data_IF_221657226229
#
_entry.id   IF_221657226229
#
_cell.length_a   1.000
_cell.length_b   1.000
_cell.length_c   1.000
_cell.angle_alpha   90.00
_cell.angle_beta   90.00
_cell.angle_gamma   90.00
#
_symmetry.space_group_name_H-M   'P 1'
#
loop_
_entity.id
_entity.type
_entity.pdbx_description
1 polymer ?
#
# COMPACT_ATOMS: atom_id res chain seq x y z
N UNK A 1 -2.17 -16.45 -16.54
CA UNK A 1 -3.37 -15.90 -15.23
C UNK A 1 -2.70 -14.43 -15.57
N UNK A 2 -3.15 -13.19 -15.46
CA UNK A 2 -3.21 -11.51 -15.38
C UNK A 2 -2.83 -11.38 -13.95
N UNK A 3 -1.45 -10.97 -13.41
CA UNK A 3 -1.37 -10.94 -12.25
C UNK A 3 -0.55 -9.78 -12.17
N UNK A 4 -1.17 -9.05 -10.65
CA UNK A 4 -0.29 -7.45 -10.63
C UNK A 4 0.39 -7.44 -9.06
N UNK A 5 1.29 -6.75 -9.00
CA UNK A 5 1.37 -6.67 -7.70
C UNK A 5 1.35 -5.19 -7.70
N UNK A 6 0.63 -4.75 -5.87
CA UNK A 6 0.12 -3.72 -5.99
C UNK A 6 1.10 -3.27 -4.58
N UNK A 7 1.87 -2.63 -4.86
CA UNK A 7 2.82 -1.77 -3.66
C UNK A 7 2.54 -1.39 -2.59
N UNK A 8 2.16 -1.39 -1.29
CA UNK A 8 1.60 -0.25 -0.49
C UNK A 8 2.14 0.64 0.91
N UNK A 9 1.84 2.16 0.01
CA UNK A 9 2.16 2.73 0.90
C UNK A 9 4.04 2.91 1.23
N UNK A 10 5.33 2.63 0.30
CA UNK A 10 6.19 2.32 0.87
C UNK A 10 6.96 3.99 0.69
N UNK A 11 6.38 5.12 1.46
CA UNK A 11 6.16 6.50 1.70
C UNK A 11 7.78 6.56 3.08
N UNK A 12 8.34 7.90 2.54
CA UNK A 12 8.96 8.19 3.60
C UNK A 12 8.49 8.38 5.13
N UNK A 13 7.49 8.63 5.36
CA UNK A 13 6.68 9.15 6.43
C UNK A 13 6.60 7.49 7.38
N UNK A 14 6.17 6.82 6.70
CA UNK A 14 6.05 5.35 7.19
C UNK A 14 7.47 4.51 7.51
N UNK A 15 8.57 5.04 7.02
CA UNK A 15 9.97 4.08 6.96
C UNK A 15 10.68 4.91 8.09
N UNK A 16 11.51 4.40 8.18
CA UNK A 16 12.59 4.91 9.57
C UNK A 16 12.86 6.36 9.38
N UNK A 17 12.99 7.58 10.29
CA UNK A 17 13.16 8.50 10.64
C UNK A 17 11.73 9.42 9.83
N UNK A 18 10.79 9.00 9.79
CA UNK A 18 9.84 9.64 8.95
C UNK A 18 8.65 9.63 10.37
N UNK A 19 7.76 10.53 10.35
CA UNK A 19 6.39 11.08 11.12
C UNK A 19 5.58 10.17 11.47
N UNK A 20 5.39 8.86 11.03
CA UNK A 20 4.97 7.70 11.27
C UNK A 20 5.42 6.45 11.13
N UNK A 21 7.25 6.22 11.39
CA UNK A 21 7.90 5.11 10.76
C UNK A 21 7.48 3.86 11.37
N UNK A 22 7.64 3.07 10.44
CA UNK A 22 7.18 1.39 10.63
C UNK A 22 8.57 0.88 10.68
N UNK A 23 9.35 0.29 12.05
CA UNK A 23 10.12 -0.68 11.87
C UNK A 23 10.58 -1.62 10.98
N UNK A 24 11.64 -1.89 10.14
CA UNK A 24 11.78 -2.46 8.62
C UNK A 24 11.13 -1.52 7.68
N UNK A 25 10.25 -0.39 7.53
CA UNK A 25 9.80 0.23 6.29
C UNK A 25 11.20 0.62 4.89
N UNK A 26 11.93 0.51 5.64
CA UNK A 26 13.07 0.73 4.79
C UNK A 26 13.95 -0.31 4.16
N UNK A 27 13.46 -1.68 4.96
CA UNK A 27 14.12 -3.17 4.42
C UNK A 27 12.78 -3.75 3.54
N UNK A 28 11.52 -3.42 3.76
CA UNK A 28 10.63 -3.65 2.84
C UNK A 28 10.79 -2.86 1.32
N UNK A 29 10.89 -1.57 1.21
CA UNK A 29 11.55 -0.83 0.41
C UNK A 29 12.30 -1.52 -0.52
N UNK A 30 13.85 -1.72 -0.24
CA UNK A 30 14.77 -2.32 -0.43
C UNK A 30 14.50 -3.57 -1.25
N UNK A 31 13.66 -4.59 -0.37
CA UNK A 31 13.63 -5.96 -0.78
C UNK A 31 12.00 -6.13 -1.68
N UNK A 32 11.15 -5.10 -2.32
CA UNK A 32 10.51 -5.12 -3.10
C UNK A 32 11.02 -4.41 -4.13
N UNK A 33 12.25 -3.84 -4.25
CA UNK A 33 13.03 -3.50 -5.16
C UNK A 33 13.57 -4.30 -5.51
N UNK A 34 14.22 -5.57 -4.91
CA UNK A 34 14.76 -6.82 -5.55
C UNK A 34 13.63 -7.75 -5.53
N UNK A 35 12.71 -7.78 -5.38
CA UNK A 35 11.87 -8.69 -5.77
C UNK A 35 11.57 -8.52 -7.41
N UNK A 36 11.03 -6.95 -7.50
CA UNK A 36 10.97 -6.39 -9.30
C UNK A 36 11.86 -6.95 -9.65
N UNK A 37 13.50 -6.72 -9.91
CA UNK A 37 14.13 -6.80 -10.28
C UNK A 37 14.49 -8.27 -10.61
N UNK A 38 13.58 -9.10 -9.61
CA UNK A 38 14.11 -11.16 -10.07
C UNK A 38 12.71 -11.22 -10.74
N UNK A 39 11.53 -10.80 -10.44
CA UNK A 39 10.60 -11.69 -10.69
C UNK A 39 9.68 -10.43 -11.27
N UNK A 40 9.75 -9.30 -11.66
CA UNK A 40 8.97 -8.21 -12.50
C UNK A 40 8.64 -8.84 -13.83
N UNK A 41 8.85 -9.72 -14.55
CA UNK A 41 8.25 -10.03 -15.66
C UNK A 41 7.29 -11.53 -15.27
N UNK A 42 6.75 -11.49 -13.91
CA UNK A 42 5.65 -12.66 -13.35
C UNK A 42 4.39 -11.51 -13.30
N UNK A 43 4.58 -10.49 -13.51
CA UNK A 43 3.59 -9.70 -12.95
C UNK A 43 3.22 -9.02 -14.83
N UNK A 44 1.93 -8.91 -14.92
CA UNK A 44 1.29 -8.68 -16.08
C UNK A 44 1.39 -6.57 -15.88
N UNK A 45 1.05 -6.25 -14.60
CA UNK A 45 1.45 -5.38 -14.17
C UNK A 45 1.44 -4.88 -12.71
N UNK A 46 2.36 -3.55 -12.45
CA UNK A 46 2.50 -3.02 -11.05
C UNK A 46 2.11 -1.55 -10.58
N UNK A 47 1.72 -1.09 -9.75
CA UNK A 47 0.94 -0.20 -9.18
C UNK A 47 1.32 0.21 -7.75
N UNK A 48 1.32 1.04 -7.64
CA UNK A 48 1.58 1.78 -6.18
C UNK A 48 0.55 2.13 -5.31
N UNK A 49 0.09 2.30 -4.08
CA UNK A 49 -0.92 3.47 -3.70
C UNK A 49 0.46 4.10 -2.52
N UNK A 50 -0.65 5.28 -2.38
CA UNK A 50 0.43 6.26 -1.59
C UNK A 50 -0.93 7.04 -0.77
N UNK A 51 -0.34 7.42 0.46
CA UNK A 51 -1.37 8.38 1.15
C UNK A 51 -0.96 9.53 0.56
N UNK A 52 -2.23 10.24 0.59
CA UNK A 52 -2.10 11.96 0.10
C UNK A 52 -2.58 12.68 0.28
N UNK A 53 -2.44 12.90 2.21
CA UNK A 53 -3.37 14.15 2.70
C UNK A 53 -3.46 15.53 2.40
N UNK A 54 -4.70 16.42 1.64
CA UNK A 54 -4.20 17.39 1.86
C UNK A 54 -5.18 18.01 2.98
N UNK A 55 -5.95 18.11 3.73
CA UNK A 55 -7.12 18.00 4.46
C UNK A 55 -7.79 17.31 5.26
N UNK A 56 -7.36 15.92 5.88
CA UNK A 56 -7.65 14.80 6.40
C UNK A 56 -8.80 15.21 7.13
N UNK A 57 -8.85 16.13 8.20
CA UNK A 57 -9.65 16.41 8.70
C UNK A 57 -9.30 16.10 10.55
N UNK A 58 -10.02 14.95 11.10
CA UNK A 58 -9.61 14.61 12.25
C UNK A 58 -8.79 13.20 12.01
N UNK A 59 -8.59 13.06 11.51
CA UNK A 59 -7.31 11.73 10.93
C UNK A 59 -6.23 12.47 11.77
N UNK A 60 -5.74 13.78 11.68
CA UNK A 60 -4.84 14.49 12.21
C UNK A 60 -4.68 14.77 13.34
N UNK A 61 -4.05 14.71 14.47
CA UNK A 61 -4.28 15.07 15.88
C UNK A 61 -2.18 15.26 16.11
N UNK A 62 -2.46 16.51 17.19
CA UNK A 62 -1.14 16.88 17.77
C UNK A 62 -1.23 16.18 19.45
N UNK A 63 -1.79 15.00 19.47
CA UNK A 63 -1.88 14.43 21.00
C UNK A 63 -2.83 12.41 19.68
N UNK A 64 -2.21 12.33 18.73
CA UNK A 64 -2.79 11.17 18.55
C UNK A 64 -3.24 9.54 19.44
N UNK A 65 -4.35 8.75 19.29
CA UNK A 65 -4.45 7.90 19.83
C UNK A 65 -3.93 6.25 19.34
N UNK A 66 -3.21 6.58 17.83
CA UNK A 66 -2.53 5.35 16.88
C UNK A 66 -3.91 4.44 17.09
N UNK A 67 -5.00 4.93 16.70
CA UNK A 67 -5.98 3.97 16.34
C UNK A 67 -7.22 4.55 15.12
N UNK A 68 -7.57 5.85 15.09
CA UNK A 68 -8.47 6.59 14.96
C UNK A 68 -7.28 8.20 14.10
N UNK A 69 -6.70 8.24 14.66
CA UNK A 69 -6.31 9.85 15.07
C UNK A 69 -4.07 9.21 14.69
N UNK A 70 -3.77 10.01 14.13
CA UNK A 70 -2.47 9.77 13.55
C UNK A 70 -1.51 10.89 13.96
N UNK A 71 -0.20 11.08 13.78
CA UNK A 71 0.28 12.44 14.17
C UNK A 71 0.43 12.87 12.66
N UNK A 72 0.78 14.18 11.94
CA UNK A 72 0.71 14.88 10.45
C UNK A 72 1.78 14.14 9.65
N UNK A 73 1.39 13.04 8.76
CA UNK A 73 1.74 12.40 7.83
C UNK A 73 1.42 12.41 6.22
N UNK A 74 2.20 11.88 5.43
CA UNK A 74 2.06 11.92 4.47
C UNK A 74 1.46 13.56 3.73
N UNK A 75 1.20 14.24 4.12
CA UNK A 75 1.16 15.78 3.47
C UNK A 75 1.45 15.82 2.36
N UNK A 76 0.67 16.15 1.27
CA UNK A 76 0.19 16.37 -0.13
C UNK A 76 1.64 17.37 -0.37
N UNK A 77 2.62 16.62 -1.50
CA UNK A 77 3.54 17.57 -1.61
C UNK A 77 4.85 17.82 -1.00
N UNK A 78 4.85 17.18 0.45
CA UNK A 78 5.93 17.19 1.29
C UNK A 78 6.79 16.09 0.90
N UNK A 79 8.08 15.82 1.45
CA UNK A 79 9.37 14.88 1.49
C UNK A 79 8.40 13.45 2.22
N UNK A 80 7.87 14.08 3.54
CA UNK A 80 6.92 13.10 3.82
C UNK A 80 6.43 11.86 3.01
N UNK A 81 5.54 12.47 1.94
CA UNK A 81 4.69 11.99 0.94
C UNK A 81 5.42 11.49 -0.05
N UNK A 82 6.63 11.61 -0.47
CA UNK A 82 7.38 11.17 -1.41
C UNK A 82 7.64 9.48 -1.32
N UNK A 83 7.92 8.57 -2.19
CA UNK A 83 8.25 7.66 -1.89
C UNK A 83 9.57 7.10 -1.36
N UNK A 84 9.97 6.32 -0.26
CA UNK A 84 11.00 5.41 -0.15
C UNK A 84 12.18 5.81 -1.36
N UNK A 85 13.71 6.05 -0.99
CA UNK A 85 14.46 6.21 -2.02
C UNK A 85 14.71 4.88 -2.50
N UNK A 86 14.61 3.86 -1.14
CA UNK A 86 15.11 2.56 -1.66
C UNK A 86 14.55 1.92 -2.63
N UNK A 87 13.04 2.37 -2.58
CA UNK A 87 11.94 1.65 -3.50
C UNK A 87 12.25 1.95 -5.13
N UNK A 88 13.26 3.30 -4.88
CA UNK A 88 13.68 3.57 -6.90
C UNK A 88 14.18 2.75 -7.90
N UNK A 89 14.52 1.31 -7.59
CA UNK A 89 14.91 0.03 -8.17
C UNK A 89 13.28 -0.47 -9.13
N UNK A 90 12.53 -0.24 -7.78
CA UNK A 90 11.30 -0.78 -8.46
C UNK A 90 10.05 0.23 -9.07
N UNK A 91 10.37 1.40 -9.03
CA UNK A 91 9.44 2.47 -9.50
C UNK A 91 9.63 2.59 -10.86
N UNK A 92 10.44 2.33 -11.74
CA UNK A 92 10.56 1.83 -13.14
C UNK A 92 9.43 1.11 -13.69
N UNK A 93 9.09 -0.50 -12.68
CA UNK A 93 8.36 -0.99 -13.21
C UNK A 93 6.84 0.01 -13.21
N UNK A 94 6.51 0.88 -12.46
CA UNK A 94 5.25 0.60 -11.45
C UNK A 94 4.27 1.68 -12.74
N UNK A 95 3.27 1.48 -13.21
CA UNK A 95 2.45 2.13 -14.24
C UNK A 95 1.44 3.03 -13.80
N UNK A 96 0.88 2.93 -12.57
CA UNK A 96 0.17 3.63 -11.85
C UNK A 96 0.19 4.32 -10.56
N UNK A 97 -0.02 5.32 -9.84
CA UNK A 97 0.16 5.60 -8.61
C UNK A 97 -1.40 5.95 -8.14
N UNK A 98 -1.53 5.08 -7.17
CA UNK A 98 -3.44 5.71 -6.72
C UNK A 98 -3.28 6.23 -5.17
N UNK A 99 -3.52 7.54 -5.50
CA UNK A 99 -3.56 8.48 -4.10
C UNK A 99 -4.92 8.43 -3.41
N UNK A 100 -4.77 8.12 -2.03
CA UNK A 100 -5.85 7.87 -1.38
C UNK A 100 -5.53 9.09 -0.05
N UNK A 101 -6.68 9.66 0.41
CA UNK A 101 -6.59 10.05 1.74
C UNK A 101 -6.76 11.31 1.69
N UNK A 102 -7.62 12.15 0.26
CA UNK A 102 -7.19 13.65 0.32
C UNK A 102 -8.02 14.84 1.20
N UNK A 103 -8.89 14.20 1.67
CA UNK A 103 -9.62 15.17 2.67
C UNK A 103 -10.42 14.04 3.65
N UNK A 104 -10.27 12.89 3.79
CA UNK A 104 -10.44 11.75 4.64
C UNK A 104 -9.33 10.79 5.13
N UNK A 105 -9.64 10.17 6.47
CA UNK A 105 -9.26 8.99 6.28
C UNK A 105 -9.17 7.88 5.21
N UNK A 106 -8.40 7.02 5.02
CA UNK A 106 -8.04 6.40 3.84
C UNK A 106 -7.28 4.91 4.29
N UNK A 107 -7.81 4.09 4.42
CA UNK A 107 -6.81 2.82 4.57
C UNK A 107 -6.49 1.85 3.47
N UNK A 108 -7.68 1.34 2.33
CA UNK A 108 -7.60 0.25 1.33
C UNK A 108 -6.88 1.06 0.31
N UNK A 109 -5.92 0.90 -0.59
CA UNK A 109 -5.41 0.74 -2.24
C UNK A 109 -6.48 0.99 -2.77
N UNK A 110 -7.68 0.32 -2.73
CA UNK A 110 -9.11 0.69 -2.99
C UNK A 110 -10.14 1.77 -3.54
N UNK A 111 -9.42 2.58 -1.99
CA UNK A 111 -10.44 4.07 -1.83
C UNK A 111 -9.48 4.86 -2.73
N UNK A 112 -8.25 4.61 -3.06
CA UNK A 112 -7.63 5.67 -3.96
C UNK A 112 -7.85 5.57 -5.32
N UNK A 113 -7.29 6.84 -6.27
CA UNK A 113 -7.46 7.04 -7.58
C UNK A 113 -6.27 7.31 -8.08
N UNK A 114 -6.00 7.24 -9.38
CA UNK A 114 -5.00 7.59 -10.13
C UNK A 114 -5.63 8.84 -11.18
N UNK A 115 -4.89 9.29 -11.52
CA UNK A 115 -5.14 10.93 -12.60
C UNK A 115 -4.91 10.63 -13.59
N UNK A 116 -5.60 9.87 -15.07
CA UNK A 116 -4.84 10.01 -16.47
C UNK A 116 -5.75 10.99 -17.07
N UNK A 117 -5.11 11.82 -18.33
CA UNK A 117 -5.75 13.22 -18.99
C UNK A 117 -7.10 12.98 -18.91
N UNK A 118 -7.97 13.65 -18.38
CA UNK A 118 -9.38 13.66 -18.28
C UNK A 118 -9.97 12.79 -17.70
N UNK A 119 -9.47 11.99 -16.94
CA UNK A 119 -10.29 10.66 -15.91
C UNK A 119 -9.62 10.62 -14.51
N UNK A 120 -10.25 10.48 -13.46
CA UNK A 120 -10.24 9.85 -12.35
C UNK A 120 -10.61 8.34 -12.44
N UNK A 121 -9.57 6.89 -12.10
CA UNK A 121 -9.81 5.78 -12.73
C UNK A 121 -9.74 5.18 -10.87
N UNK A 122 -10.18 4.41 -10.30
CA UNK A 122 -10.24 3.49 -9.18
C UNK A 122 -9.58 2.12 -9.34
N UNK A 123 -8.71 2.04 -8.36
CA UNK A 123 -7.64 1.05 -8.51
C UNK A 123 -8.51 -0.96 -9.30
N UNK A 124 -9.25 -0.89 -8.57
CA UNK A 124 -10.17 -2.04 -9.06
C UNK A 124 -10.65 -1.98 -10.81
N UNK A 125 -11.23 -0.45 -11.06
CA UNK A 125 -11.52 -0.61 -12.39
C UNK A 125 -10.56 -0.73 -13.14
N UNK A 126 -9.12 -0.08 -13.17
CA UNK A 126 -8.31 0.02 -13.50
C UNK A 126 -7.23 -1.48 -13.69
N UNK A 127 -7.43 -2.06 -12.75
CA UNK A 127 -6.94 -3.46 -12.63
C UNK A 127 -7.57 -4.83 -13.78
N UNK A 128 -9.28 -3.99 -13.72
CA UNK A 128 -9.88 -4.74 -13.95
C UNK A 128 -10.02 -4.62 -15.80
N UNK A 129 -9.85 -3.35 -16.05
CA UNK A 129 -9.49 -2.95 -17.97
C UNK A 129 -8.31 -3.39 -18.36
N UNK A 130 -7.05 -4.21 -17.18
CA UNK A 130 -6.28 -5.05 -18.32
C UNK A 130 -6.29 -6.40 -18.09
N UNK A 131 -7.67 -6.96 -17.35
CA UNK A 131 -7.84 -8.29 -17.20
C UNK A 131 -6.91 -9.10 -15.73
N UNK A 132 -6.68 -8.17 -15.18
CA UNK A 132 -6.09 -8.86 -14.09
C UNK A 132 -7.47 -9.93 -13.06
N UNK A 133 -6.54 -10.92 -12.71
CA UNK A 133 -7.80 -11.66 -11.93
C UNK A 133 -6.87 -12.16 -10.19
N UNK A 134 -5.73 -11.58 -10.40
CA UNK A 134 -4.87 -12.01 -9.26
C UNK A 134 -3.80 -10.76 -8.73
N UNK A 135 -3.92 -10.79 -7.55
CA UNK A 135 -3.14 -9.03 -7.16
C UNK A 135 -1.97 -10.37 -5.56
N UNK A 136 -0.67 -9.54 -5.45
CA UNK A 136 -0.01 -9.80 -4.90
C UNK A 136 0.46 -8.62 -4.10
N UNK A 137 0.24 -8.48 -2.94
CA UNK A 137 0.35 -7.39 -2.37
C UNK A 137 1.55 -6.98 -1.25
N UNK A 138 2.20 -6.14 -1.39
CA UNK A 138 3.14 -5.61 -0.45
C UNK A 138 3.57 -4.29 0.22
N UNK A 139 4.04 -4.13 0.83
CA UNK A 139 4.41 -2.66 1.63
C UNK A 139 3.97 -2.63 2.80
N UNK A 140 3.32 -1.46 3.44
CA UNK A 140 3.39 -0.81 4.55
C UNK A 140 2.19 -0.16 5.03
N UNK A 141 1.28 -0.46 6.61
CA UNK A 141 1.78 -1.35 7.69
C UNK A 141 0.84 -2.85 6.94
N UNK A 142 1.43 -3.83 6.90
CA UNK A 142 0.67 -5.27 7.66
C UNK A 142 -0.59 -5.62 8.28
N UNK A 143 -0.86 -4.33 9.53
CA UNK A 143 -1.92 -4.42 9.85
C UNK A 143 -3.15 -3.12 9.76
N UNK A 144 -2.43 -2.53 9.21
CA UNK A 144 -3.04 -1.43 8.63
C UNK A 144 -3.51 -1.18 6.80
N UNK A 145 -2.64 -0.88 6.14
CA UNK A 145 -3.02 -0.11 5.11
C UNK A 145 -3.44 -1.90 3.95
N UNK A 146 -2.22 -2.43 4.05
CA UNK A 146 -1.74 -3.88 3.54
C UNK A 146 -3.30 -4.69 4.05
N UNK A 147 -3.62 -4.99 5.17
CA UNK A 147 -4.38 -5.37 5.37
C UNK A 147 -6.21 -5.20 4.93
N UNK A 148 -5.89 -3.78 5.01
CA UNK A 148 -7.32 -3.35 4.17
C UNK A 148 -7.47 -3.38 2.70
N UNK A 149 -6.21 -3.22 2.18
CA UNK A 149 -6.10 -3.65 0.99
C UNK A 149 -6.44 -4.72 0.21
N UNK A 150 -6.01 -5.97 1.03
CA UNK A 150 -5.86 -7.23 0.95
C UNK A 150 -7.39 -7.76 1.12
N UNK A 151 -7.83 -7.58 1.77
CA UNK A 151 -9.25 -7.76 2.21
C UNK A 151 -10.09 -7.04 1.19
N UNK A 152 -9.84 -5.93 0.76
CA UNK A 152 -10.28 -5.28 -0.40
C UNK A 152 -10.58 -6.04 -1.54
N UNK A 153 -9.13 -6.18 -2.08
CA UNK A 153 -9.01 -7.53 -3.41
C UNK A 153 -10.09 -8.58 -3.05
N UNK A 154 -10.34 -9.17 -2.01
CA UNK A 154 -10.68 -10.25 -1.80
C UNK A 154 -12.03 -10.13 -2.11
N UNK A 155 -12.46 -9.21 -1.80
CA UNK A 155 -14.56 -8.60 -1.34
C UNK A 155 -14.45 -8.51 -2.67
N UNK A 156 -13.51 -7.87 -3.92
CA UNK A 156 -13.92 -7.44 -5.12
C UNK A 156 -13.56 -8.41 -6.37
N UNK A 157 -13.22 -9.76 -5.86
CA UNK A 157 -13.28 -10.99 -6.41
C UNK A 157 -11.74 -11.28 -7.09
N UNK A 158 -10.77 -10.20 -6.22
CA UNK A 158 -9.31 -10.83 -7.02
C UNK A 158 -8.89 -12.38 -6.05
N UNK A 159 -7.91 -12.94 -7.18
CA UNK A 159 -7.02 -13.83 -5.66
C UNK A 159 -5.97 -13.48 -5.66
N UNK A 160 -5.74 -13.41 -4.01
CA UNK A 160 -5.11 -12.70 -3.51
C UNK A 160 -3.79 -13.11 -2.32
N UNK A 161 -2.98 -12.86 -2.37
CA UNK A 161 -1.12 -13.25 -2.02
C UNK A 161 -0.94 -11.81 -0.92
N UNK A 162 -0.44 -12.24 0.35
CA UNK A 162 0.19 -11.24 0.59
C UNK A 162 1.39 -11.91 0.60
N UNK A 163 2.93 -11.37 0.59
CA UNK A 163 4.03 -11.92 0.63
C UNK A 163 4.80 -11.10 2.02
N UNK A 164 4.81 -11.97 2.53
CA UNK A 164 5.11 -11.77 4.27
C UNK A 164 6.71 -11.23 4.34
N UNK A 165 7.68 -11.61 3.81
CA UNK A 165 8.67 -11.30 3.28
C UNK A 165 9.18 -9.88 2.99
N UNK A 166 7.91 -9.17 2.38
CA UNK A 166 7.62 -7.97 1.88
C UNK A 166 6.86 -7.06 2.28
N UNK A 167 6.49 -7.50 3.72
CA UNK A 167 5.78 -6.37 4.88
C UNK A 167 6.10 -6.17 5.42
N UNK A 168 6.07 -4.97 6.11
CA UNK A 168 6.41 -4.35 7.80
C UNK A 168 5.02 -4.13 8.67
N UNK A 169 5.12 -4.83 10.15
CA UNK A 169 3.79 -4.08 11.04
C UNK A 169 4.19 -3.42 11.92
N UNK A 170 2.93 -2.11 12.10
CA UNK A 170 3.49 -1.44 13.10
C UNK A 170 3.85 -2.26 15.04
N UNK A 171 3.04 -3.23 15.02
CA UNK A 171 3.41 -3.88 16.62
C UNK A 171 3.00 -5.23 16.38
N UNK A 172 4.03 -6.20 16.20
CA UNK A 172 3.99 -7.48 16.46
C UNK A 172 2.47 -7.97 16.44
N UNK A 173 2.23 -7.97 17.50
CA UNK A 173 0.64 -8.71 18.17
C UNK A 173 -0.44 -7.99 17.20
N UNK A 174 -0.99 -6.99 16.83
CA UNK A 174 -1.61 -6.53 15.86
C UNK A 174 -1.32 -7.07 14.00
N UNK A 175 -0.04 -7.34 13.58
CA UNK A 175 0.32 -7.74 12.73
C UNK A 175 -0.02 -9.01 12.88
N UNK A 176 -0.21 -10.22 13.68
CA UNK A 176 -0.49 -11.22 13.93
C UNK A 176 -1.93 -11.54 14.08
N UNK A 177 -2.65 -10.89 14.77
CA UNK A 177 -4.06 -10.75 14.48
C UNK A 177 -4.47 -10.34 12.42
N UNK A 178 -3.81 -9.25 12.10
CA UNK A 178 -4.00 -9.08 10.56
C UNK A 178 -3.77 -10.16 10.08
N UNK A 179 -2.77 -10.86 10.16
CA UNK A 179 -2.72 -11.96 9.38
C UNK A 179 -3.44 -12.95 9.31
N UNK A 180 -4.47 -13.45 11.13
CA UNK A 180 -5.45 -14.59 10.98
C UNK A 180 -6.59 -14.00 10.25
N UNK A 181 -6.61 -12.87 10.49
CA UNK A 181 -7.82 -11.95 9.67
C UNK A 181 -8.39 -12.40 8.27
N UNK A 182 -6.61 -11.70 7.65
CA UNK A 182 -6.22 -12.34 6.08
C UNK A 182 -6.56 -13.49 5.61
N UNK A 183 -5.99 -14.62 6.69
CA UNK A 183 -6.03 -16.15 6.24
C UNK A 183 -7.53 -16.70 6.41
N UNK A 184 -8.33 -16.01 7.19
CA UNK A 184 -9.51 -16.10 7.46
C UNK A 184 -10.49 -15.87 6.33
N UNK A 185 -9.94 -14.90 6.34
CA UNK A 185 -10.67 -13.71 4.63
C UNK A 185 -10.41 -14.52 3.55
N UNK A 186 -9.60 -15.38 3.18
CA UNK A 186 -8.92 -16.72 2.22
C UNK A 186 -7.66 -15.86 1.29
N UNK A 187 -7.19 -14.96 1.77
CA UNK A 187 -5.36 -14.50 1.32
C UNK A 187 -5.14 -15.36 1.60
N UNK A 188 -4.13 -15.84 0.65
CA UNK A 188 -2.87 -16.82 0.90
C UNK A 188 -1.72 -15.89 0.99
N UNK A 189 -1.32 -16.14 2.60
CA UNK A 189 0.23 -15.55 2.89
C UNK A 189 1.56 -16.61 2.70
N UNK A 190 2.33 -16.03 1.51
CA UNK A 190 3.58 -16.78 1.57
C UNK A 190 5.02 -16.09 1.66
#
# INVERSE_FOLDING_TARGET
MSRALIIVDVQNDFCEGGALAVEGGTAVAAGVGEHLRAHGQDYSTVVATADWHIDPGDHWSAEPDYRTSWPVHCRAGTPGAAFRAELAPALGHVQAVFRKGEHEAAYSGFEGATEEPGRRTGLAEWLREREVREVDVVGIATDHCVRATALDAVRKGFGTTVLLDLVAGVAPDTAQAALEELRAAGVTLA
#
